data_IF_422543724062
#
_entry.id   IF_422543724062
#
_cell.length_a   1.000
_cell.length_b   1.000
_cell.length_c   1.000
_cell.angle_alpha   90.00
_cell.angle_beta   90.00
_cell.angle_gamma   90.00
#
_symmetry.space_group_name_H-M   'P 1'
#
loop_
_entity.id
_entity.type
_entity.pdbx_description
1 polymer ?
#
# COMPACT_ATOMS: atom_id res chain seq x y z
N UNK A 1 0.56 26.52 -2.69
CA UNK A 1 -0.27 25.06 -2.35
C UNK A 1 0.69 24.22 -2.38
N UNK A 2 1.18 23.15 -1.14
CA UNK A 2 2.16 22.16 -1.24
C UNK A 2 1.87 20.48 -1.80
N UNK A 3 2.76 20.28 -2.77
CA UNK A 3 2.57 19.40 -3.72
C UNK A 3 2.91 17.50 -3.04
N UNK A 4 2.92 18.06 -1.60
CA UNK A 4 3.20 16.55 -0.69
C UNK A 4 4.56 16.25 -1.02
N UNK A 5 5.87 17.06 -1.71
CA UNK A 5 7.28 16.46 -2.07
C UNK A 5 7.57 15.95 -0.25
N UNK A 6 8.68 14.48 -0.72
CA UNK A 6 9.05 14.30 0.86
C UNK A 6 7.79 13.78 1.82
N UNK A 7 6.90 13.90 1.55
CA UNK A 7 5.92 13.11 2.69
C UNK A 7 5.67 11.74 1.82
N UNK A 8 6.14 10.24 3.14
CA UNK A 8 4.97 9.41 2.95
C UNK A 8 3.64 9.70 3.56
N UNK A 9 2.86 8.96 2.97
CA UNK A 9 1.42 7.99 3.57
C UNK A 9 1.06 6.79 3.37
N UNK A 10 1.02 6.38 4.32
CA UNK A 10 1.19 4.82 4.45
C UNK A 10 -0.95 5.20 4.33
N UNK A 11 -1.50 3.68 3.13
CA UNK A 11 -2.38 3.48 2.78
C UNK A 11 -2.75 1.82 3.08
N UNK A 12 -3.26 2.43 4.32
CA UNK A 12 -3.68 1.13 5.41
C UNK A 12 -5.11 0.36 4.72
N UNK A 13 -5.18 -1.11 3.65
CA UNK A 13 -6.25 -1.26 3.18
C UNK A 13 -6.59 -2.90 2.77
N UNK A 14 -7.18 -3.78 1.96
CA UNK A 14 -7.01 -4.75 1.60
C UNK A 14 -6.27 -4.95 -0.02
N UNK A 15 -4.68 -4.16 0.14
CA UNK A 15 -4.24 -4.46 -0.98
C UNK A 15 -4.11 -3.48 -2.21
N UNK A 16 -3.55 -2.38 -2.77
CA UNK A 16 -3.04 -2.08 -3.91
C UNK A 16 -2.75 -2.24 -5.66
N UNK A 17 -3.31 -1.82 -6.41
CA UNK A 17 -2.14 -2.07 -7.56
C UNK A 17 -1.63 -0.91 -7.62
N UNK A 18 0.27 -1.41 -6.84
CA UNK A 18 1.26 -0.17 -6.83
C UNK A 18 1.73 -0.52 -8.53
N UNK A 19 1.45 -1.35 -9.37
CA UNK A 19 1.94 -0.90 -10.56
C UNK A 19 0.47 -0.10 -11.50
N UNK A 20 -0.42 0.34 -10.96
CA UNK A 20 -1.13 1.32 -12.03
C UNK A 20 -0.60 2.78 -12.67
N UNK A 21 -0.75 3.16 -13.93
CA UNK A 21 0.34 3.66 -14.51
C UNK A 21 0.25 5.07 -13.91
N UNK A 22 -0.23 5.64 -13.64
CA UNK A 22 -0.78 7.13 -12.28
C UNK A 22 -0.27 7.03 -10.99
N UNK A 23 0.20 6.45 -10.15
CA UNK A 23 0.78 5.58 -9.08
C UNK A 23 2.04 5.45 -9.19
N UNK A 24 2.89 4.44 -10.48
CA UNK A 24 3.88 4.14 -10.34
C UNK A 24 4.92 5.23 -10.00
N UNK A 25 4.98 6.34 -9.91
CA UNK A 25 6.16 7.25 -9.79
C UNK A 25 6.09 7.69 -8.06
N UNK A 26 4.66 7.84 -8.17
CA UNK A 26 5.05 7.82 -6.37
C UNK A 26 4.62 7.02 -5.59
N UNK A 27 4.94 5.44 -5.78
CA UNK A 27 4.65 4.55 -4.60
C UNK A 27 6.22 4.90 -4.11
N UNK A 28 6.45 4.49 -2.65
CA UNK A 28 7.44 4.52 -2.07
C UNK A 28 8.08 2.89 -2.14
N UNK A 29 9.42 3.49 -2.02
CA UNK A 29 9.94 2.28 -1.36
C UNK A 29 10.93 1.81 -0.15
N UNK A 30 10.96 0.68 0.65
CA UNK A 30 11.97 0.48 1.58
C UNK A 30 13.64 0.83 0.61
N UNK A 31 14.55 1.80 0.83
CA UNK A 31 15.52 1.56 0.48
C UNK A 31 16.76 1.11 1.44
N UNK A 32 16.25 0.72 2.60
CA UNK A 32 16.57 -0.59 3.75
C UNK A 32 16.67 -1.93 3.21
N UNK A 33 16.03 -2.18 2.52
CA UNK A 33 15.62 -3.70 2.13
C UNK A 33 16.73 -3.91 0.59
N UNK A 34 17.09 -5.36 0.02
CA UNK A 34 17.64 -5.92 -0.86
C UNK A 34 16.71 -6.48 -1.72
N UNK A 35 15.83 -6.13 -2.52
CA UNK A 35 15.07 -6.90 -3.26
C UNK A 35 15.58 -7.78 -3.90
N UNK A 36 14.69 -9.28 -3.32
CA UNK A 36 15.12 -10.84 -3.78
C UNK A 36 15.72 -11.54 -2.78
N UNK A 37 16.60 -10.65 -1.81
CA UNK A 37 18.27 -11.46 -1.32
C UNK A 37 17.21 -12.57 -0.29
N UNK A 38 16.17 -12.42 0.41
CA UNK A 38 15.58 -13.30 0.93
C UNK A 38 15.92 -13.20 2.65
N UNK A 39 16.30 -12.38 3.07
CA UNK A 39 16.67 -11.32 4.21
C UNK A 39 16.15 -10.54 4.72
N UNK A 40 15.40 -10.49 6.01
CA UNK A 40 15.02 -9.12 6.36
C UNK A 40 16.36 -8.13 6.24
N UNK A 41 16.73 -6.95 5.82
CA UNK A 41 18.29 -6.40 5.63
C UNK A 41 17.86 -5.04 6.61
N UNK A 42 16.66 -4.58 6.97
CA UNK A 42 16.47 -3.38 7.68
C UNK A 42 16.21 -3.45 9.40
N UNK A 43 15.82 -5.23 9.99
CA UNK A 43 15.66 -5.35 11.37
C UNK A 43 14.16 -5.82 11.27
N UNK A 44 12.96 -5.37 10.77
CA UNK A 44 11.72 -4.71 11.06
C UNK A 44 10.86 -6.47 10.63
N UNK A 45 11.35 -7.41 11.35
CA UNK A 45 10.81 -8.71 11.43
C UNK A 45 10.00 -8.75 9.84
N UNK A 46 9.94 -8.39 8.67
CA UNK A 46 9.63 -8.40 7.84
C UNK A 46 10.53 -9.02 6.61
N UNK A 47 10.47 -10.08 5.49
CA UNK A 47 11.77 -10.54 4.80
C UNK A 47 11.50 -9.92 3.22
N UNK A 48 12.05 -8.89 2.61
CA UNK A 48 12.29 -8.63 1.25
C UNK A 48 11.34 -7.29 1.37
N UNK A 49 10.57 -6.81 2.11
CA UNK A 49 9.77 -5.61 2.09
C UNK A 49 9.66 -4.63 1.81
N UNK A 50 10.11 -4.54 0.14
CA UNK A 50 10.85 -3.40 -0.82
C UNK A 50 9.93 -2.51 -1.25
N UNK A 51 8.24 -2.58 -0.66
CA UNK A 51 7.38 -1.87 -0.95
C UNK A 51 5.92 -1.74 0.46
N UNK A 52 6.93 -2.49 1.54
CA UNK A 52 6.00 -2.54 2.79
C UNK A 52 4.99 -4.00 3.08
N UNK A 53 4.37 -4.01 3.64
CA UNK A 53 4.00 -5.85 3.90
C UNK A 53 2.69 -6.15 3.48
N UNK A 54 2.43 -7.15 3.22
CA UNK A 54 0.67 -7.86 3.42
C UNK A 54 0.80 -8.31 4.62
N UNK A 55 0.19 -8.18 5.61
CA UNK A 55 -0.32 -8.74 7.01
C UNK A 55 -0.99 -9.48 6.72
N UNK A 56 -2.30 -9.73 5.39
CA UNK A 56 -3.01 -10.39 5.09
C UNK A 56 -2.58 -11.94 5.01
N UNK A 57 -1.92 -11.97 4.02
CA UNK A 57 -1.01 -13.29 3.42
C UNK A 57 0.04 -13.72 3.91
N UNK A 58 0.82 -12.84 4.64
CA UNK A 58 2.17 -12.51 5.47
C UNK A 58 3.01 -12.80 4.44
N UNK A 59 3.55 -11.63 3.63
CA UNK A 59 4.29 -11.46 2.70
C UNK A 59 4.86 -10.47 1.95
N UNK A 60 5.87 -10.05 0.93
CA UNK A 60 6.20 -8.82 0.87
C UNK A 60 5.52 -8.35 -0.38
N UNK A 61 3.72 -8.86 -0.72
CA UNK A 61 3.68 -8.64 -2.18
C UNK A 61 2.16 -7.56 -1.66
N UNK A 62 2.33 -6.45 -1.06
CA UNK A 62 1.10 -5.54 -1.10
C UNK A 62 0.08 -5.25 -2.37
N UNK A 63 -0.29 -6.52 -3.28
CA UNK A 63 -0.89 -6.06 -4.35
C UNK A 63 -1.85 -6.78 -3.80
N UNK A 64 -1.73 -8.48 -3.55
CA UNK A 64 -2.56 -9.03 -3.83
C UNK A 64 -3.30 -9.82 -2.02
N UNK A 65 -3.94 -9.11 -1.31
CA UNK A 65 -4.22 -9.69 -0.01
C UNK A 65 -5.95 -10.61 -0.83
N UNK A 66 -5.84 -11.87 -0.16
CA UNK A 66 -6.69 -12.70 -1.45
C UNK A 66 -6.49 -12.98 -2.63
N UNK A 67 -5.98 -14.30 -2.70
CA UNK A 67 -6.40 -14.74 -4.05
C UNK A 67 -7.08 -15.64 -4.35
N UNK A 68 -8.18 -15.09 -5.91
CA UNK A 68 -8.20 -14.79 -6.80
C UNK A 68 -9.25 -13.49 -6.81
N UNK A 69 -8.99 -12.60 -7.39
CA UNK A 69 -10.25 -11.01 -8.01
C UNK A 69 -10.82 -11.14 -6.99
N UNK A 70 -11.05 -10.50 -6.03
CA UNK A 70 -11.82 -9.70 -6.04
C UNK A 70 -11.45 -7.86 -6.45
N UNK A 71 -11.84 -7.74 -7.79
CA UNK A 71 -11.16 -6.73 -8.01
C UNK A 71 -11.67 -5.73 -7.29
N UNK A 72 -12.85 -5.53 -7.12
CA UNK A 72 -13.46 -4.66 -6.16
C UNK A 72 -12.82 -4.00 -4.75
N UNK A 73 -12.19 -5.05 -4.01
CA UNK A 73 -11.12 -4.42 -2.98
C UNK A 73 -10.12 -3.80 -3.38
N UNK A 74 -9.27 -4.26 -4.37
CA UNK A 74 -8.06 -3.78 -4.93
C UNK A 74 -8.18 -2.06 -5.73
N UNK A 75 -9.30 -2.48 -6.03
CA UNK A 75 -9.83 -0.74 -6.88
C UNK A 75 -9.78 -0.05 -5.53
N UNK A 76 -10.63 -0.14 -4.36
CA UNK A 76 -10.86 0.84 -2.93
C UNK A 76 -9.17 1.39 -2.56
N UNK A 77 -8.26 0.76 -2.29
CA UNK A 77 -6.87 1.12 -1.90
C UNK A 77 -6.07 2.04 -3.18
N UNK A 78 -6.48 1.64 -4.60
CA UNK A 78 -5.98 2.26 -5.63
C UNK A 78 -6.76 3.69 -6.13
N UNK A 79 -7.88 3.12 -5.49
CA UNK A 79 -8.91 4.86 -5.79
C UNK A 79 -8.78 5.55 -4.61
N UNK A 80 -7.80 5.45 -3.34
CA UNK A 80 -7.77 6.23 -2.01
C UNK A 80 -6.19 6.42 -2.87
N UNK A 81 -5.21 6.08 -3.33
CA UNK A 81 -4.43 6.27 -3.35
C UNK A 81 -4.41 7.86 -4.66
N UNK A 82 -5.33 7.13 -5.49
CA UNK A 82 -5.38 7.82 -6.44
C UNK A 82 -5.68 8.96 -6.06
N UNK A 83 -6.73 9.77 -5.16
CA UNK A 83 -7.27 10.87 -4.44
C UNK A 83 -6.04 11.70 -4.15
N UNK A 84 -4.93 10.70 -3.70
CA UNK A 84 -3.77 11.81 -2.73
C UNK A 84 -2.92 11.70 -3.23
N UNK A 85 -2.40 10.84 -4.42
CA UNK A 85 -1.06 11.23 -5.04
C UNK A 85 -1.07 10.20 -6.80
N UNK A 86 -2.32 10.29 -7.25
CA UNK A 86 -2.67 10.18 -8.98
C UNK A 86 -1.24 11.45 -9.23
N UNK A 87 -0.33 11.27 -10.30
CA UNK A 87 0.67 11.58 -10.77
C UNK A 87 0.35 13.33 -11.19
N UNK A 88 0.90 14.17 -11.67
CA UNK A 88 0.91 15.02 -12.70
C UNK A 88 1.17 14.56 -14.26
N UNK A 89 0.18 14.94 -14.60
CA UNK A 89 0.50 14.95 -16.16
C UNK A 89 0.15 13.42 -16.87
N UNK A 90 -0.48 12.18 -15.87
CA UNK A 90 -1.62 11.51 -16.14
C UNK A 90 -2.94 11.95 -17.11
N UNK A 91 -3.54 11.03 -17.68
CA UNK A 91 -4.75 11.22 -18.29
C UNK A 91 -6.02 11.44 -17.17
N UNK A 92 -5.95 10.68 -15.91
CA UNK A 92 -7.03 10.81 -14.61
C UNK A 92 -6.77 11.94 -13.68
N UNK A 93 -7.67 12.38 -13.00
CA UNK A 93 -7.53 13.47 -12.32
C UNK A 93 -6.53 13.52 -11.43
N UNK A 94 -5.74 14.41 -10.68
CA UNK A 94 -4.76 15.12 -10.40
C UNK A 94 -4.61 14.60 -8.76
N UNK A 95 -3.80 14.18 -7.86
CA UNK A 95 -3.77 13.95 -6.72
C UNK A 95 -3.93 15.18 -6.08
N UNK A 96 -4.55 15.39 -4.62
CA UNK A 96 -4.44 16.13 -3.78
C UNK A 96 -2.73 16.74 -3.61
N UNK A 97 -2.16 15.48 -3.11
CA UNK A 97 -0.58 15.58 -2.81
C UNK A 97 0.12 15.09 -4.02
N UNK A 98 -0.08 15.18 -5.20
CA UNK A 98 0.44 14.51 -6.55
C UNK A 98 2.51 14.54 -6.36
N UNK A 99 2.71 15.03 -5.61
CA UNK A 99 4.22 14.23 -5.62
C UNK A 99 4.54 13.90 -3.89
N UNK A 100 3.54 13.28 -3.70
CA UNK A 100 3.63 12.39 -2.08
C UNK A 100 4.18 11.15 -2.83
N UNK A 101 4.89 10.13 -2.07
CA UNK A 101 4.78 8.89 -1.62
C UNK A 101 4.25 7.79 -0.95
N UNK A 102 3.44 6.95 -1.98
CA UNK A 102 1.86 6.27 -1.11
C UNK A 102 2.76 4.44 -0.56
N UNK A 103 2.55 4.57 0.45
CA UNK A 103 2.91 3.39 1.14
C UNK A 103 2.12 2.29 0.92
N UNK A 104 1.98 1.46 0.81
CA UNK A 104 0.62 0.48 0.37
C UNK A 104 0.92 -0.61 1.85
N UNK A 105 0.32 -1.00 2.57
CA UNK A 105 0.12 -1.54 3.68
C UNK A 105 -1.00 -2.56 3.50
N UNK A 106 -1.27 -3.73 3.07
CA UNK A 106 -2.06 -4.60 3.29
C UNK A 106 -2.92 -5.87 4.53
N UNK A 107 -4.04 -5.32 5.01
CA UNK A 107 -4.34 -5.60 6.48
C UNK A 107 -5.34 -6.46 6.07
N UNK A 108 -5.49 -7.63 6.76
CA UNK A 108 -6.79 -8.53 7.05
C UNK A 108 -7.91 -7.27 7.44
N UNK A 109 -9.18 -7.63 6.90
CA UNK A 109 -10.22 -7.10 6.59
C UNK A 109 -11.41 -7.96 7.57
N UNK A 110 -11.11 -8.20 8.77
CA UNK A 110 -12.10 -9.08 9.95
C UNK A 110 -13.34 -8.73 9.59
N UNK A 111 -14.51 -9.65 9.17
CA UNK A 111 -16.13 -9.58 8.92
C UNK A 111 -16.26 -10.30 10.32
N UNK A 112 -15.83 -10.72 11.31
CA UNK A 112 -16.59 -11.63 12.63
C UNK A 112 -17.39 -10.66 13.15
N UNK A 113 -18.57 -10.36 13.49
CA UNK A 113 -19.03 -9.69 14.78
C UNK A 113 -18.27 -9.77 15.86
N UNK A 114 -17.75 -8.97 16.43
CA UNK A 114 -17.15 -8.67 17.76
C UNK A 114 -18.02 -10.01 18.44
N UNK A 115 -17.44 -10.91 19.08
CA UNK A 115 -18.31 -12.04 19.95
C UNK A 115 -16.81 -11.88 21.13
N UNK A 116 -16.81 -10.45 21.78
CA UNK A 116 -15.63 -10.39 23.03
C UNK A 116 -16.25 -9.82 23.81
N UNK A 117 -16.89 -10.02 25.02
CA UNK A 117 -17.41 -9.11 25.89
C UNK A 117 -16.81 -8.81 26.74
N UNK A 118 -15.14 -9.37 26.89
CA UNK A 118 -14.21 -8.86 27.75
C UNK A 118 -13.02 -7.78 27.71
N UNK A 119 -13.05 -6.67 27.91
CA UNK A 119 -11.66 -6.29 27.89
C UNK A 119 -12.20 -4.32 28.10
N UNK A 120 -12.48 -4.00 29.06
CA UNK A 120 -12.12 -2.28 29.45
C UNK A 120 -11.26 -1.81 30.58
#
# INVERSE_FOLDING_TARGET
MGTGEGVVVAVIDAGMDYRHAELNDNIWQNLDEIAGNGLDDDGNDYVDDTLDWDFLDNDADPIFGFAPRSANFQDHATHVAGIIAAEAGSPAPLGVAHNAQIMPLCLPFDRTPRQDPQNF
#
